data_IF_505505856688
#
_entry.id   IF_505505856688
#
_cell.length_a   1.000
_cell.length_b   1.000
_cell.length_c   1.000
_cell.angle_alpha   90.00
_cell.angle_beta   90.00
_cell.angle_gamma   90.00
#
_symmetry.space_group_name_H-M   'P 1'
#
loop_
_entity.id
_entity.type
_entity.pdbx_description
1 polymer ?
#
# COMPACT_ATOMS: atom_id res chain seq x y z
N UNK A 1 -19.17 12.20 16.49
CA UNK A 1 -18.86 11.17 17.55
C UNK A 1 -19.25 9.71 16.67
N UNK A 2 -18.21 8.75 16.85
CA UNK A 2 -18.57 7.45 16.24
C UNK A 2 -19.16 6.25 17.53
N UNK A 3 -20.05 5.97 17.27
CA UNK A 3 -21.27 5.08 18.46
C UNK A 3 -20.90 3.81 17.40
N UNK A 4 -21.59 2.87 18.36
CA UNK A 4 -22.08 1.88 18.07
C UNK A 4 -23.36 1.65 17.30
N UNK A 5 -24.49 2.38 17.59
CA UNK A 5 -25.84 2.79 17.30
C UNK A 5 -25.76 3.72 15.90
N UNK A 6 -24.89 4.29 15.50
CA UNK A 6 -24.00 5.09 14.51
C UNK A 6 -23.61 4.33 13.15
N UNK A 7 -23.21 3.25 13.48
CA UNK A 7 -21.90 2.35 12.71
C UNK A 7 -22.84 1.80 11.60
N UNK A 8 -22.59 1.66 10.50
CA UNK A 8 -23.26 1.26 9.32
C UNK A 8 -22.06 0.01 9.09
N UNK A 9 -22.33 -1.22 8.68
CA UNK A 9 -21.86 -2.00 8.52
C UNK A 9 -22.02 -1.93 6.58
N UNK A 10 -20.59 -1.44 6.28
CA UNK A 10 -20.30 -1.53 5.01
C UNK A 10 -20.06 -2.65 3.74
N UNK A 11 -19.26 -3.66 4.33
CA UNK A 11 -18.66 -4.74 3.92
C UNK A 11 -18.04 -5.97 5.00
N UNK A 12 -18.20 -7.37 4.59
CA UNK A 12 -18.24 -8.45 5.69
C UNK A 12 -17.20 -9.24 4.52
N UNK A 13 -15.90 -9.00 4.99
CA UNK A 13 -14.33 -9.51 4.57
C UNK A 13 -14.73 -11.13 4.33
N UNK A 14 -14.25 -12.08 3.49
CA UNK A 14 -14.52 -13.36 3.18
C UNK A 14 -13.40 -14.05 3.94
N UNK A 15 -13.64 -14.80 4.79
CA UNK A 15 -12.91 -15.87 5.61
C UNK A 15 -11.61 -16.50 4.37
N UNK A 16 -12.91 -17.26 3.87
CA UNK A 16 -12.06 -18.48 3.46
C UNK A 16 -12.00 -18.28 2.12
N UNK A 17 -10.32 -18.84 1.49
CA UNK A 17 -9.46 -18.46 0.25
C UNK A 17 -9.60 -19.92 -0.53
N UNK A 18 -10.45 -20.62 -0.44
CA UNK A 18 -10.44 -22.21 -1.33
C UNK A 18 -10.37 -23.41 -0.84
N UNK A 19 -9.76 -23.75 0.20
CA UNK A 19 -9.68 -24.97 1.02
C UNK A 19 -9.71 -24.37 2.40
N UNK A 20 -9.98 -26.08 2.97
CA UNK A 20 -10.28 -25.88 4.64
C UNK A 20 -8.72 -25.47 5.20
N UNK A 21 -7.68 -25.64 5.08
CA UNK A 21 -6.58 -25.23 5.28
C UNK A 21 -6.12 -23.50 4.81
N UNK A 22 -6.45 -23.10 4.07
CA UNK A 22 -6.52 -21.81 3.30
C UNK A 22 -7.51 -20.77 3.68
N UNK A 23 -7.24 -19.53 4.57
CA UNK A 23 -7.83 -18.20 4.39
C UNK A 23 -7.16 -17.21 4.10
N UNK A 24 -8.45 -15.97 4.01
CA UNK A 24 -8.06 -14.87 4.00
C UNK A 24 -8.17 -14.36 4.88
N UNK A 25 -6.78 -13.47 5.45
CA UNK A 25 -7.19 -12.08 6.84
C UNK A 25 -6.22 -10.95 5.93
N UNK A 26 -7.32 -9.82 7.29
CA UNK A 26 -7.34 -8.46 6.63
C UNK A 26 -5.60 -8.22 7.36
N UNK A 27 -4.65 -7.70 7.05
CA UNK A 27 -3.27 -7.07 7.47
C UNK A 27 -3.53 -5.87 7.87
N UNK A 28 -4.80 -4.94 6.55
CA UNK A 28 -4.64 -3.53 7.06
C UNK A 28 -5.91 -2.61 6.51
N UNK A 29 -6.33 -1.45 7.09
CA UNK A 29 -7.11 -0.70 6.63
C UNK A 29 -6.63 0.64 6.47
N UNK A 30 -6.56 1.31 5.56
CA UNK A 30 -5.68 2.89 5.30
C UNK A 30 -7.08 3.27 4.74
N UNK A 31 -7.45 4.61 5.81
CA UNK A 31 -8.20 5.88 4.45
C UNK A 31 -7.72 6.47 3.64
N UNK A 32 -8.36 6.72 2.63
CA UNK A 32 -8.19 7.15 1.10
C UNK A 32 -8.69 7.81 0.64
N UNK A 33 -9.31 8.86 1.48
CA UNK A 33 -11.14 10.22 1.07
C UNK A 33 -12.00 9.43 1.34
N UNK A 34 -12.67 9.37 -0.11
CA UNK A 34 -13.97 8.53 -0.28
C UNK A 34 -13.61 7.23 -0.35
N UNK A 35 -12.24 6.35 -0.29
CA UNK A 35 -12.16 5.08 -0.20
C UNK A 35 -11.53 4.76 0.94
N UNK A 36 -11.44 3.57 1.43
CA UNK A 36 -10.62 2.22 2.36
C UNK A 36 -9.73 1.46 1.35
N UNK A 37 -8.89 1.73 1.50
CA UNK A 37 -7.44 0.97 1.08
C UNK A 37 -7.62 -0.70 2.07
N UNK A 38 -7.55 -1.81 1.27
CA UNK A 38 -7.47 -2.90 2.29
C UNK A 38 -6.61 -4.13 1.56
N UNK A 39 -5.27 -4.00 2.77
CA UNK A 39 -4.33 -4.84 2.26
C UNK A 39 -4.92 -6.16 2.86
N UNK A 40 -4.83 -6.95 2.57
CA UNK A 40 -5.31 -9.00 2.65
C UNK A 40 -4.20 -10.04 2.02
N UNK A 41 -4.07 -11.11 2.84
CA UNK A 41 -3.42 -11.99 2.57
C UNK A 41 -3.56 -13.21 2.40
N UNK A 42 -3.47 -14.62 1.80
CA UNK A 42 -3.60 -15.96 1.69
C UNK A 42 -2.68 -16.77 3.13
N UNK A 43 -3.23 -17.05 3.66
CA UNK A 43 -1.76 -18.15 4.55
C UNK A 43 -2.92 -19.74 4.41
N UNK A 44 -2.15 -20.49 3.90
CA UNK A 44 -2.31 -21.71 4.15
C UNK A 44 -1.51 -22.69 5.45
N UNK A 45 -2.50 -23.08 6.54
CA UNK A 45 -1.72 -23.75 7.30
C UNK A 45 -0.75 -24.61 7.15
N UNK A 46 0.35 -24.93 7.97
CA UNK A 46 1.20 -25.89 7.93
C UNK A 46 2.32 -25.32 6.43
N UNK A 47 1.75 -24.55 6.11
CA UNK A 47 2.92 -24.17 4.36
C UNK A 47 4.04 -22.86 5.37
N UNK A 48 5.10 -22.74 5.23
CA UNK A 48 5.51 -21.62 5.25
C UNK A 48 5.22 -20.47 5.29
N UNK A 49 6.41 -18.93 4.96
CA UNK A 49 5.79 -17.62 4.95
C UNK A 49 5.22 -17.04 3.58
N UNK A 50 4.98 -17.42 2.78
CA UNK A 50 4.38 -17.13 1.11
C UNK A 50 3.21 -17.03 1.53
N UNK A 51 2.66 -15.97 1.77
CA UNK A 51 1.49 -15.20 1.53
C UNK A 51 1.24 -14.45 0.37
N UNK A 52 -0.01 -15.00 -0.53
CA UNK A 52 -0.37 -14.02 -1.52
C UNK A 52 -1.04 -12.96 -1.19
N UNK A 53 -0.52 -11.65 -1.41
CA UNK A 53 -1.12 -10.70 -0.84
C UNK A 53 -1.97 -9.79 -1.83
N UNK A 54 -2.68 -9.27 -2.00
CA UNK A 54 -3.78 -8.31 -2.33
C UNK A 54 -4.12 -6.91 -1.67
N UNK A 55 -3.81 -6.34 -2.60
CA UNK A 55 -4.54 -4.62 -2.49
C UNK A 55 -5.81 -4.39 -3.21
N UNK A 56 -6.80 -3.73 -2.29
CA UNK A 56 -7.62 -3.79 -2.84
C UNK A 56 -8.19 -2.55 -2.53
N UNK A 57 -8.76 -1.38 -3.19
CA UNK A 57 -10.10 -0.21 -2.57
C UNK A 57 -11.34 -0.88 -2.67
N UNK A 58 -11.86 0.15 -1.77
CA UNK A 58 -13.80 -0.11 -1.12
C UNK A 58 -13.90 0.91 -1.28
N UNK A 59 -15.08 1.58 -2.40
CA UNK A 59 -15.17 2.87 -2.24
C UNK A 59 -16.81 3.30 -0.85
N UNK A 60 -16.03 4.53 -0.48
CA UNK A 60 -17.47 4.25 1.07
C UNK A 60 -18.34 5.65 0.74
N UNK A 61 -17.61 6.37 0.02
CA UNK A 61 -19.31 6.88 -0.68
C UNK A 61 -20.41 6.64 -1.09
N UNK A 62 -20.06 5.47 -1.78
CA UNK A 62 -21.28 4.75 -2.77
C UNK A 62 -22.10 3.77 -1.53
N UNK A 63 -20.93 3.16 -0.63
CA UNK A 63 -21.77 2.77 0.67
C UNK A 63 -22.56 3.31 1.35
N UNK A 64 -22.14 5.77 1.60
CA UNK A 64 -22.87 5.68 1.95
C UNK A 64 -24.13 6.69 1.50
N UNK A 65 -23.96 6.07 0.30
CA UNK A 65 -25.35 6.50 -0.55
C UNK A 65 -26.46 5.44 -0.84
N UNK A 66 -25.60 4.75 0.42
CA UNK A 66 -26.84 3.11 0.28
C UNK A 66 -26.68 1.95 -0.73
N UNK A 67 -25.60 1.97 -1.58
CA UNK A 67 -25.13 1.00 -2.78
C UNK A 67 -24.39 -0.15 -2.32
N UNK A 68 -24.63 -0.90 -2.68
CA UNK A 68 -24.12 -1.92 -2.54
C UNK A 68 -22.48 -2.00 -3.04
N UNK A 69 -21.32 -2.29 -1.95
CA UNK A 69 -20.20 -1.75 -2.22
C UNK A 69 -19.16 -3.33 -2.07
N UNK A 70 -18.17 -3.81 -2.57
CA UNK A 70 -17.34 -4.74 -3.39
C UNK A 70 -15.77 -4.43 -3.31
N UNK A 71 -14.62 -4.74 -2.10
CA UNK A 71 -13.60 -3.92 -3.02
C UNK A 71 -13.24 -4.45 -3.92
N UNK A 72 -12.35 -3.49 -5.13
CA UNK A 72 -11.73 -3.97 -6.37
C UNK A 72 -10.45 -4.07 -5.97
N UNK A 73 -9.91 -5.01 -6.72
CA UNK A 73 -8.74 -5.69 -6.30
C UNK A 73 -7.63 -5.24 -7.32
N UNK A 74 -6.47 -4.61 -6.77
CA UNK A 74 -5.58 -4.68 -7.97
C UNK A 74 -5.16 -5.99 -8.83
N UNK A 75 -5.61 -5.71 -10.06
CA UNK A 75 -5.31 -6.98 -10.98
C UNK A 75 -4.24 -7.93 -11.25
N UNK A 76 -2.82 -6.84 -10.82
CA UNK A 76 -1.48 -6.95 -11.47
C UNK A 76 -0.86 -6.18 -9.95
N UNK A 77 0.03 -6.68 -8.96
CA UNK A 77 1.03 -6.58 -8.46
C UNK A 77 1.96 -6.51 -8.64
N UNK A 78 3.16 -5.75 -8.84
CA UNK A 78 4.36 -6.00 -9.23
C UNK A 78 5.15 -6.18 -8.58
N UNK A 79 5.58 -7.71 -7.72
CA UNK A 79 5.92 -8.13 -6.36
C UNK A 79 7.67 -7.29 -6.02
N UNK A 80 8.02 -7.46 -7.05
CA UNK A 80 9.60 -7.00 -6.62
C UNK A 80 9.50 -5.19 -6.15
N UNK A 81 8.38 -4.82 -6.13
CA UNK A 81 7.98 -3.41 -5.04
C UNK A 81 8.20 -4.22 -3.92
N UNK A 82 8.49 -5.44 -3.52
CA UNK A 82 8.84 -5.87 -2.09
C UNK A 82 9.80 -5.79 -1.87
N UNK A 83 10.73 -5.95 -3.00
CA UNK A 83 12.04 -5.74 -2.45
C UNK A 83 12.92 -4.85 -2.55
N UNK A 84 12.34 -3.32 -2.95
CA UNK A 84 13.13 -2.32 -3.59
C UNK A 84 12.21 -1.55 -2.16
N UNK A 85 13.30 -0.58 -1.98
CA UNK A 85 12.14 0.96 -0.94
C UNK A 85 10.98 1.38 -2.09
N UNK A 86 10.42 0.97 -1.63
CA UNK A 86 8.66 1.31 -1.84
C UNK A 86 7.64 2.12 -1.02
N UNK A 87 7.03 2.77 -1.51
CA UNK A 87 6.01 4.08 -0.81
C UNK A 87 4.79 3.72 -1.83
N UNK A 88 3.47 3.75 -0.95
CA UNK A 88 2.41 3.24 -1.32
C UNK A 88 1.26 4.81 -0.21
N UNK A 89 1.16 5.61 -1.55
CA UNK A 89 0.26 6.96 -1.25
C UNK A 89 -0.97 7.17 -2.14
N UNK A 90 -1.24 7.98 -1.66
CA UNK A 90 -2.95 8.61 -2.34
C UNK A 90 -3.28 9.86 -2.40
N UNK A 91 -3.23 10.11 -4.12
CA UNK A 91 -3.61 11.57 -4.55
C UNK A 91 -4.96 11.35 -4.21
N UNK A 92 -5.97 12.44 -3.24
CA UNK A 92 -7.35 12.04 -2.83
C UNK A 92 -7.95 13.18 -4.11
N UNK A 93 -7.19 14.02 -4.27
CA UNK A 93 -7.57 15.32 -5.12
C UNK A 93 -7.86 14.62 -6.61
N UNK A 94 -7.14 13.41 -7.21
CA UNK A 94 -7.45 13.16 -8.42
C UNK A 94 -7.76 11.66 -8.56
N UNK A 95 -8.00 11.06 -7.29
CA UNK A 95 -8.74 9.91 -6.87
C UNK A 95 -7.97 8.35 -7.43
N UNK A 96 -6.25 9.12 -6.99
CA UNK A 96 -5.76 8.13 -7.33
C UNK A 96 -4.63 7.24 -6.14
N UNK A 97 -4.66 5.93 -6.54
CA UNK A 97 -3.27 4.90 -5.37
C UNK A 97 -1.92 5.30 -6.16
N UNK A 98 -0.97 5.49 -5.69
CA UNK A 98 0.31 6.23 -6.05
C UNK A 98 1.36 4.86 -5.34
N UNK A 99 1.62 4.35 -6.59
CA UNK A 99 2.82 2.98 -6.00
C UNK A 99 4.11 3.79 -6.72
N UNK A 100 4.85 3.71 -5.79
CA UNK A 100 6.15 4.77 -6.17
C UNK A 100 7.02 3.75 -5.59
N UNK A 101 8.84 3.70 -6.27
CA UNK A 101 9.93 2.73 -6.03
C UNK A 101 10.98 3.25 -6.42
N UNK A 102 12.27 2.87 -6.01
CA UNK A 102 13.53 2.72 -6.02
C UNK A 102 14.42 1.56 -6.52
N UNK A 103 14.51 1.48 -7.83
CA UNK A 103 15.35 0.31 -8.16
C UNK A 103 16.55 0.76 -7.98
N UNK A 104 17.41 -0.49 -7.65
CA UNK A 104 18.71 0.12 -6.80
C UNK A 104 19.44 -0.68 -7.65
N UNK A 105 20.09 -0.06 -9.44
CA UNK A 105 20.19 -0.37 -10.11
C UNK A 105 22.26 -1.03 -9.66
N UNK A 106 23.05 -1.37 -10.28
CA UNK A 106 23.82 -2.42 -9.31
C UNK A 106 25.06 -0.99 -9.48
N UNK A 107 24.67 0.15 -10.11
CA UNK A 107 26.06 1.06 -10.28
C UNK A 107 25.44 2.34 -9.13
N UNK A 108 24.80 1.76 -8.23
CA UNK A 108 24.27 2.99 -7.22
C UNK A 108 23.32 3.84 -7.41
N UNK A 109 22.75 3.70 -8.69
CA UNK A 109 21.97 4.88 -9.08
C UNK A 109 20.29 4.87 -8.70
N UNK A 110 19.74 5.14 -8.21
CA UNK A 110 18.26 4.94 -8.10
C UNK A 110 17.50 5.04 -9.29
N UNK A 111 16.71 4.40 -9.87
CA UNK A 111 15.96 4.53 -11.17
C UNK A 111 14.46 4.43 -10.14
N UNK A 112 13.63 5.54 -10.05
CA UNK A 112 12.53 5.82 -10.11
C UNK A 112 11.19 5.16 -11.00
N UNK A 113 10.44 4.35 -10.14
CA UNK A 113 8.86 4.19 -10.88
C UNK A 113 8.24 4.06 -10.15
N UNK A 114 7.48 4.82 -10.81
CA UNK A 114 5.67 5.29 -10.19
C UNK A 114 5.29 4.98 -10.63
N UNK A 115 3.40 4.00 -10.61
CA UNK A 115 2.60 3.56 -11.34
C UNK A 115 1.29 4.46 -10.54
N UNK A 116 0.16 5.13 -11.35
CA UNK A 116 -1.21 5.45 -11.02
C UNK A 116 -2.09 4.39 -11.31
N UNK A 117 -2.82 3.75 -10.22
CA UNK A 117 -4.05 3.46 -10.61
C UNK A 117 -5.44 3.97 -10.08
N UNK A 118 -6.45 4.28 -10.70
CA UNK A 118 -7.22 4.69 -10.79
C UNK A 118 -8.40 4.07 -9.17
N UNK A 119 -8.96 4.98 -8.75
CA UNK A 119 -9.06 4.00 -7.23
C UNK A 119 -10.22 3.14 -7.09
N UNK A 120 -10.94 3.96 -8.10
CA UNK A 120 -12.48 3.48 -8.79
C UNK A 120 -12.31 2.28 -9.19
N UNK A 121 -11.68 2.04 -10.22
CA UNK A 121 -11.36 0.65 -11.22
C UNK A 121 -9.82 -0.56 -11.15
N UNK A 122 -9.56 0.34 -10.10
CA UNK A 122 -7.86 -0.30 -9.84
C UNK A 122 -7.23 -0.32 -11.23
N UNK A 123 -7.10 0.11 -12.06
CA UNK A 123 -6.96 0.16 -13.42
C UNK A 123 -5.60 0.86 -13.54
N UNK A 124 -4.53 0.94 -14.31
CA UNK A 124 -3.50 1.93 -14.95
C UNK A 124 -4.36 2.80 -16.06
N UNK A 125 -4.73 4.02 -15.56
CA UNK A 125 -5.59 5.05 -16.53
C UNK A 125 -4.80 5.36 -18.21
N UNK A 126 -3.34 5.54 -17.61
CA UNK A 126 -2.10 5.53 -18.65
C UNK A 126 -0.98 5.35 -18.41
N UNK A 127 0.03 5.33 -18.84
CA UNK A 127 1.66 4.84 -18.05
C UNK A 127 2.09 6.34 -17.85
N UNK A 128 1.79 6.58 -17.15
CA UNK A 128 2.20 8.29 -16.71
C UNK A 128 3.70 7.73 -15.58
N UNK A 129 4.66 8.60 -16.39
CA UNK A 129 6.10 8.73 -16.12
C UNK A 129 5.45 9.60 -15.00
N UNK A 130 5.59 9.22 -13.63
CA UNK A 130 5.79 10.37 -12.71
C UNK A 130 6.95 10.15 -12.09
N UNK A 131 7.72 11.38 -11.95
CA UNK A 131 9.01 11.71 -11.53
C UNK A 131 9.01 12.07 -9.87
N UNK A 132 9.68 11.84 -8.82
CA UNK A 132 10.10 12.22 -7.87
C UNK A 132 9.57 11.50 -7.04
N UNK A 133 10.91 11.07 -5.46
CA UNK A 133 10.68 11.54 -4.32
C UNK A 133 11.29 12.62 -3.98
N UNK A 134 10.76 13.56 -3.53
CA UNK A 134 11.52 14.47 -2.83
C UNK A 134 11.58 15.03 -1.60
N UNK A 135 11.73 14.32 -0.09
CA UNK A 135 12.43 14.32 1.07
C UNK A 135 10.67 13.91 1.83
N UNK A 136 10.80 13.11 2.60
CA UNK A 136 9.75 12.68 3.59
C UNK A 136 10.54 13.61 4.92
N UNK A 137 10.36 14.44 5.07
CA UNK A 137 9.96 15.51 5.83
C UNK A 137 9.26 15.91 7.39
N UNK A 138 9.76 15.22 8.27
CA UNK A 138 9.01 15.51 9.54
C UNK A 138 7.65 14.70 9.43
N UNK A 139 6.86 15.28 10.68
CA UNK A 139 5.68 14.17 11.01
C UNK A 139 4.84 13.97 9.73
N UNK A 140 5.12 14.88 8.49
CA UNK A 140 3.84 15.22 7.48
C UNK A 140 4.12 13.74 6.77
N UNK A 141 3.13 12.86 6.48
CA UNK A 141 3.46 11.75 5.64
C UNK A 141 2.96 12.11 4.13
N UNK A 142 3.58 12.85 3.37
CA UNK A 142 3.38 13.28 1.96
C UNK A 142 4.53 13.26 0.71
N UNK A 143 3.53 12.91 -0.28
CA UNK A 143 4.61 12.57 -1.40
C UNK A 143 4.49 13.38 -2.33
N UNK A 144 5.16 14.56 -3.05
CA UNK A 144 6.11 15.37 -3.83
C UNK A 144 5.93 14.36 -5.36
N UNK A 145 5.11 14.63 -6.24
CA UNK A 145 5.18 14.00 -7.39
C UNK A 145 4.86 14.61 -8.45
N UNK A 146 5.04 14.58 -9.92
CA UNK A 146 5.14 14.92 -11.28
C UNK A 146 4.15 13.86 -12.12
N UNK A 147 3.07 14.71 -12.82
CA UNK A 147 2.57 14.07 -13.86
C UNK A 147 1.83 15.17 -14.91
N UNK A 148 2.69 14.35 -16.28
CA UNK A 148 2.45 15.28 -17.19
C UNK A 148 2.72 16.47 -17.18
N UNK A 149 3.58 16.84 -16.29
CA UNK A 149 4.39 18.68 -16.10
C UNK A 149 3.62 18.96 -14.77
N UNK A 150 2.60 18.87 -14.45
CA UNK A 150 2.15 19.36 -13.05
C UNK A 150 2.24 18.52 -11.68
N UNK A 151 2.39 19.26 -10.62
CA UNK A 151 2.88 19.27 -9.89
C UNK A 151 2.01 18.94 -8.75
N UNK A 152 1.75 17.00 -8.16
CA UNK A 152 0.47 16.46 -7.08
C UNK A 152 1.56 16.33 -5.79
N UNK A 153 0.76 16.08 -5.02
CA UNK A 153 0.70 15.61 -3.66
C UNK A 153 0.10 14.09 -3.62
N UNK A 154 0.41 13.50 -2.85
CA UNK A 154 -0.19 11.99 -2.67
C UNK A 154 0.13 12.04 -0.84
N UNK A 155 -0.61 11.40 -0.10
CA UNK A 155 -0.37 11.23 1.32
C UNK A 155 0.01 9.66 1.22
N UNK A 156 1.16 9.62 1.82
CA UNK A 156 1.81 7.99 1.89
C UNK A 156 1.01 7.33 3.02
N UNK A 157 0.35 6.56 2.74
CA UNK A 157 -0.29 5.17 3.74
C UNK A 157 0.62 4.06 3.80
N UNK A 158 1.61 4.11 3.41
CA UNK A 158 2.58 2.97 3.46
C UNK A 158 3.96 2.91 2.96
N UNK A 159 4.63 2.74 4.04
CA UNK A 159 6.69 2.43 3.39
C UNK A 159 6.72 1.10 3.60
N UNK A 160 6.71 0.97 2.48
CA UNK A 160 6.87 -0.85 2.17
C UNK A 160 8.19 -1.14 1.33
N UNK A 161 8.69 -2.63 1.61
CA UNK A 161 9.89 -2.85 0.88
C UNK A 161 10.93 -3.52 1.55
N UNK A 162 11.89 -4.34 1.46
CA UNK A 162 13.06 -4.61 2.12
C UNK A 162 14.35 -3.33 2.33
N UNK A 163 14.29 -2.30 0.86
CA UNK A 163 15.16 -1.90 0.56
C UNK A 163 15.16 -0.53 1.81
N UNK A 164 14.15 -0.68 2.64
CA UNK A 164 13.85 0.52 3.75
C UNK A 164 15.02 -0.24 4.53
N UNK A 165 14.94 -1.21 5.03
CA UNK A 165 15.59 -2.58 5.55
C UNK A 165 17.14 -2.54 5.13
N UNK A 166 17.25 -2.72 3.98
CA UNK A 166 18.77 -3.48 3.67
C UNK A 166 19.92 -1.66 3.48
N UNK A 167 19.26 -0.82 3.83
CA UNK A 167 20.15 0.42 3.41
C UNK A 167 20.47 1.10 4.30
N UNK A 168 19.99 0.66 5.89
CA UNK A 168 20.24 0.71 7.07
C UNK A 168 21.13 -0.62 7.46
N UNK A 169 20.46 -1.64 7.28
CA UNK A 169 20.92 -2.82 7.66
C UNK A 169 22.55 -3.12 7.53
N UNK A 170 23.07 -3.12 6.05
CA UNK A 170 24.59 -3.15 6.21
C UNK A 170 25.55 -2.02 6.94
N UNK A 171 25.03 -1.83 7.22
CA UNK A 171 25.90 -1.01 7.78
C UNK A 171 26.32 -1.02 9.66
N UNK A 172 25.15 -1.95 10.42
CA UNK A 172 24.74 -2.02 11.37
C UNK A 172 25.09 -3.06 12.14
N UNK A 173 25.31 -3.02 13.66
CA UNK A 173 25.24 -4.20 14.34
C UNK A 173 24.29 -5.36 14.57
N UNK A 174 24.08 -6.77 14.84
CA UNK A 174 23.06 -7.59 15.15
C UNK A 174 22.29 -7.10 15.88
N UNK A 175 22.33 -6.15 17.10
CA UNK A 175 21.64 -5.76 17.91
C UNK A 175 20.56 -4.73 17.88
N UNK A 176 21.12 -3.60 16.65
CA UNK A 176 20.78 -2.82 16.00
C UNK A 176 19.67 -3.35 14.86
N UNK A 177 20.11 -4.36 13.93
CA UNK A 177 19.75 -4.87 13.12
C UNK A 177 18.56 -5.59 13.45
N UNK A 178 18.28 -5.98 14.90
CA UNK A 178 17.20 -6.80 15.52
C UNK A 178 16.26 -5.78 15.86
N UNK A 179 16.65 -4.74 16.30
CA UNK A 179 15.96 -3.15 16.85
C UNK A 179 15.02 -2.79 15.69
N UNK A 180 16.12 -2.47 14.83
CA UNK A 180 15.22 -2.05 13.05
C UNK A 180 14.06 -2.82 12.76
N UNK A 181 14.25 -3.96 12.65
CA UNK A 181 13.24 -5.04 12.77
C UNK A 181 11.61 -4.99 13.40
N UNK A 182 12.79 -4.53 14.69
CA UNK A 182 10.91 -4.89 15.33
C UNK A 182 10.41 -3.69 15.34
N UNK A 183 11.17 -2.36 15.59
CA UNK A 183 10.90 -1.25 14.74
C UNK A 183 9.79 -1.41 13.65
N UNK A 184 10.51 -1.52 12.51
CA UNK A 184 9.44 -1.92 11.11
C UNK A 184 8.09 -2.52 11.38
N UNK A 185 8.72 -3.77 12.03
CA UNK A 185 7.58 -4.63 12.24
C UNK A 185 6.03 -3.81 13.48
N UNK A 186 6.55 -3.20 14.38
CA UNK A 186 5.72 -2.11 15.19
C UNK A 186 5.27 -0.60 14.39
N UNK A 187 5.63 -0.05 13.36
CA UNK A 187 5.71 0.78 12.77
C UNK A 187 4.91 0.66 11.37
N UNK A 188 4.52 -0.77 11.04
CA UNK A 188 3.86 -1.27 10.20
C UNK A 188 2.34 -1.14 10.49
N UNK A 189 1.16 -0.64 10.55
CA UNK A 189 0.04 -0.87 11.27
C UNK A 189 -0.61 -2.13 11.30
#
# INVERSE_FOLDING_TARGET
MLSASSATRIYTFPLYAGGASTYRYLSGVFGAGDYVQLTSYKKTLGVGIYEDGQFSMLNVKKAAAGENVVPIALKSFDDTLLEYKSIIAVDKEHEQLVLSYLEYAGDKKYKEKTVLYDMETMSIPTPVIAIGFKEITGQALIMDYKVGGEQRKADILLKNGLGWLIENWAFLSEEQQNKLYMDYLNSTP
#
